data_IF_702036874561
#
_entry.id   IF_702036874561
#
_cell.length_a   1.000
_cell.length_b   1.000
_cell.length_c   1.000
_cell.angle_alpha   90.00
_cell.angle_beta   90.00
_cell.angle_gamma   90.00
#
_symmetry.space_group_name_H-M   'P 1'
#
loop_
_entity.id
_entity.type
_entity.pdbx_description
1 polymer ?
#
# COMPACT_ATOMS: atom_id res chain seq x y z
N UNK A 1 -12.92 -1.53 -9.37
CA UNK A 1 -11.70 -2.18 -9.01
C UNK A 1 -12.37 -3.68 -7.52
N UNK A 2 -11.63 -5.10 -8.19
CA UNK A 2 -11.51 -5.78 -7.29
C UNK A 2 -10.80 -5.62 -6.08
N UNK A 3 -11.04 -5.33 -4.66
CA UNK A 3 -10.81 -5.71 -3.59
C UNK A 3 -9.37 -6.49 -3.23
N UNK A 4 -8.49 -5.89 -4.01
CA UNK A 4 -7.16 -6.78 -3.98
C UNK A 4 -6.35 -7.27 -2.29
N UNK A 5 -6.55 -8.17 -1.36
CA UNK A 5 -5.56 -8.86 -0.42
C UNK A 5 -4.06 -8.56 -0.27
N UNK A 6 -3.73 -8.41 0.66
CA UNK A 6 -2.59 -8.61 0.92
C UNK A 6 -1.50 -9.67 0.17
N UNK A 7 -1.95 -11.00 0.27
CA UNK A 7 -1.66 -12.25 -0.81
C UNK A 7 -1.26 -11.64 -2.20
N UNK A 8 -2.07 -11.02 -2.62
CA UNK A 8 -1.34 -10.54 -3.94
C UNK A 8 -0.42 -9.62 -4.29
N UNK A 9 -0.14 -8.96 -3.38
CA UNK A 9 0.93 -7.91 -3.11
C UNK A 9 2.29 -9.03 -2.45
N UNK A 10 1.82 -9.90 -1.92
CA UNK A 10 3.22 -10.51 -1.64
C UNK A 10 3.04 -11.91 -2.93
N UNK A 11 2.18 -12.00 -3.51
CA UNK A 11 2.29 -12.85 -4.83
C UNK A 11 3.43 -12.06 -5.71
N UNK A 12 2.69 -10.67 -6.14
CA UNK A 12 3.44 -10.11 -7.09
C UNK A 12 5.00 -9.42 -6.95
N UNK A 13 5.28 -9.80 -5.39
CA UNK A 13 6.86 -9.66 -4.68
C UNK A 13 7.29 -10.95 -4.67
N UNK A 14 7.00 -12.27 -4.86
CA UNK A 14 7.33 -13.04 -4.72
C UNK A 14 9.22 -13.64 -5.59
N UNK A 15 9.69 -14.41 -4.99
CA UNK A 15 10.98 -15.05 -5.47
C UNK A 15 10.61 -15.53 -6.95
N UNK A 16 9.83 -16.24 -6.94
CA UNK A 16 9.35 -17.06 -8.34
C UNK A 16 9.06 -16.55 -10.09
N UNK A 17 9.91 -16.54 -10.69
CA UNK A 17 10.08 -15.62 -12.23
C UNK A 17 8.45 -15.61 -12.76
N UNK A 18 7.86 -14.43 -12.51
CA UNK A 18 7.07 -14.04 -13.33
C UNK A 18 6.95 -13.18 -14.53
N UNK A 19 5.94 -13.07 -15.33
CA UNK A 19 5.92 -11.68 -16.32
C UNK A 19 5.71 -10.66 -15.78
N UNK A 20 6.23 -9.62 -16.11
CA UNK A 20 5.55 -8.28 -15.30
C UNK A 20 4.38 -8.17 -15.87
N UNK A 21 3.44 -7.97 -16.59
CA UNK A 21 2.29 -8.19 -16.98
C UNK A 21 1.13 -8.85 -15.85
N UNK A 22 1.87 -10.24 -15.94
CA UNK A 22 1.05 -10.44 -14.75
C UNK A 22 0.79 -10.10 -13.21
N UNK A 23 2.57 -9.80 -12.48
CA UNK A 23 2.47 -8.93 -11.34
C UNK A 23 2.12 -7.72 -11.61
N UNK A 24 1.72 -7.17 -12.66
CA UNK A 24 0.97 -6.01 -12.69
C UNK A 24 -0.21 -6.33 -12.33
N UNK A 25 -1.30 -7.39 -12.78
CA UNK A 25 -2.35 -7.55 -13.06
C UNK A 25 -2.60 -7.93 -11.21
N UNK A 26 -1.75 -8.55 -10.50
CA UNK A 26 -1.52 -9.09 -8.92
C UNK A 26 -1.90 -7.68 -8.30
N UNK A 27 -0.96 -6.62 -8.95
CA UNK A 27 -0.98 -5.47 -7.98
C UNK A 27 -2.38 -4.78 -8.30
N UNK A 28 -3.04 -4.92 -9.35
CA UNK A 28 -4.46 -4.55 -9.47
C UNK A 28 -4.26 -3.66 -10.79
N UNK A 29 -3.40 -3.69 -11.91
CA UNK A 29 -3.62 -2.56 -12.74
C UNK A 29 -4.61 -3.01 -13.71
N UNK A 30 -5.23 -2.69 -14.56
CA UNK A 30 -6.12 -3.19 -15.80
C UNK A 30 -4.93 -3.41 -16.70
N UNK A 31 -5.12 -5.03 -17.10
CA UNK A 31 -3.92 -4.68 -18.72
C UNK A 31 -4.23 -4.02 -19.75
N UNK A 32 -5.76 -4.06 -20.01
CA UNK A 32 -6.01 -2.76 -21.52
C UNK A 32 -5.18 -1.88 -21.03
N UNK A 33 -4.70 -0.85 -20.07
CA UNK A 33 -4.02 -0.10 -19.67
C UNK A 33 -2.84 -0.02 -19.70
N UNK A 34 -2.10 -1.40 -19.05
CA UNK A 34 -0.58 -1.49 -19.11
C UNK A 34 -0.15 -1.53 -20.21
N UNK A 35 -0.85 -2.37 -21.47
CA UNK A 35 -0.40 -2.74 -23.07
C UNK A 35 -0.69 -1.28 -23.52
N UNK A 36 -1.08 0.06 -23.31
CA UNK A 36 -1.08 0.88 -23.89
C UNK A 36 0.29 1.76 -23.47
N UNK A 37 0.74 1.22 -22.23
CA UNK A 37 2.01 2.26 -21.90
C UNK A 37 3.30 1.52 -22.27
N UNK A 38 3.43 0.03 -22.28
CA UNK A 38 4.33 -1.00 -22.22
C UNK A 38 4.45 -1.65 -23.31
N UNK A 39 4.94 -2.25 -23.78
CA UNK A 39 5.21 -3.22 -25.14
C UNK A 39 4.96 -4.56 -24.44
N UNK A 40 3.98 -5.62 -25.13
CA UNK A 40 4.06 -6.86 -25.08
C UNK A 40 5.18 -7.69 -25.00
N UNK A 41 6.28 -7.70 -25.54
CA UNK A 41 7.41 -8.40 -25.24
C UNK A 41 8.12 -7.53 -23.80
N UNK A 42 8.09 -5.94 -23.31
CA UNK A 42 8.22 -6.18 -22.07
C UNK A 42 7.29 -6.71 -20.86
N UNK A 43 6.11 -6.40 -21.52
CA UNK A 43 5.28 -7.27 -20.21
C UNK A 43 5.03 -8.90 -20.09
N UNK A 44 5.59 -9.42 -21.49
CA UNK A 44 5.82 -11.17 -20.96
C UNK A 44 7.31 -11.21 -20.81
N UNK A 45 8.01 -10.43 -20.53
CA UNK A 45 9.62 -10.58 -19.92
C UNK A 45 9.45 -11.23 -18.41
N UNK A 46 10.31 -12.55 -17.77
CA UNK A 46 9.47 -13.11 -16.67
C UNK A 46 10.87 -12.37 -15.86
N UNK A 47 10.74 -11.86 -14.45
CA UNK A 47 11.37 -11.26 -13.61
C UNK A 47 10.90 -12.04 -12.48
N UNK A 48 12.08 -11.78 -11.71
CA UNK A 48 11.98 -12.12 -10.03
C UNK A 48 11.42 -10.75 -9.63
N UNK A 49 11.13 -10.75 -7.82
CA UNK A 49 10.54 -9.21 -7.57
C UNK A 49 11.44 -8.62 -7.36
N UNK A 50 12.45 -8.59 -7.24
CA UNK A 50 13.73 -7.83 -6.74
C UNK A 50 13.86 -6.82 -7.71
N UNK A 51 14.12 -7.48 -9.17
CA UNK A 51 13.48 -6.88 -10.61
C UNK A 51 12.13 -6.00 -11.16
N UNK A 52 11.23 -6.76 -11.03
CA UNK A 52 9.68 -6.22 -10.83
C UNK A 52 10.15 -4.85 -10.00
N UNK A 53 10.70 -4.98 -8.91
CA UNK A 53 10.76 -3.41 -7.86
C UNK A 53 11.32 -2.29 -8.65
N UNK A 54 12.36 -2.99 -9.52
CA UNK A 54 13.33 -1.73 -10.03
C UNK A 54 12.82 -1.69 -11.01
N UNK A 55 11.78 -2.11 -12.12
CA UNK A 55 11.10 -1.95 -12.93
C UNK A 55 9.65 -0.85 -12.64
N UNK A 56 9.30 -0.91 -11.57
CA UNK A 56 8.55 0.03 -10.61
C UNK A 56 9.25 1.03 -10.81
N UNK A 57 9.91 1.51 -9.95
CA UNK A 57 11.20 2.32 -9.66
C UNK A 57 11.35 3.29 -10.62
N UNK A 58 12.18 2.78 -12.25
CA UNK A 58 12.60 3.16 -13.50
C UNK A 58 11.80 3.86 -13.85
N UNK A 59 9.74 2.94 -14.22
CA UNK A 59 9.01 3.78 -14.89
C UNK A 59 8.18 4.26 -13.66
N UNK A 60 8.31 4.67 -12.98
CA UNK A 60 6.97 5.50 -12.14
C UNK A 60 6.51 6.75 -12.69
N UNK A 61 7.15 7.59 -13.81
CA UNK A 61 6.31 8.44 -14.15
C UNK A 61 5.33 8.00 -15.03
N UNK A 62 5.40 6.56 -15.40
CA UNK A 62 4.58 5.96 -16.27
C UNK A 62 3.37 5.61 -15.79
N UNK A 63 3.33 5.80 -14.73
CA UNK A 63 2.55 5.34 -13.42
C UNK A 63 2.06 6.65 -12.69
N UNK A 64 2.81 8.04 -12.99
CA UNK A 64 2.68 8.90 -11.70
C UNK A 64 1.46 9.85 -12.93
N UNK A 65 1.17 9.10 -14.21
CA UNK A 65 0.28 10.42 -14.80
C UNK A 65 -1.41 9.59 -14.30
N UNK A 66 -1.53 8.76 -13.51
CA UNK A 66 -2.96 8.39 -13.24
C UNK A 66 -3.41 8.92 -11.91
N UNK A 67 -4.38 9.88 -11.92
CA UNK A 67 -4.64 9.80 -10.37
C UNK A 67 -5.73 9.42 -10.27
N UNK A 68 -5.31 7.78 -11.36
CA UNK A 68 -6.64 6.68 -10.25
C UNK A 68 -6.38 5.89 -9.64
N UNK A 69 -5.50 6.43 -8.21
CA UNK A 69 -6.63 5.69 -7.23
C UNK A 69 -7.53 6.64 -7.08
N UNK A 70 -8.67 6.35 -7.68
CA UNK A 70 -9.85 6.58 -6.80
C UNK A 70 -10.20 5.96 -5.58
N UNK A 71 -9.84 6.59 -3.97
CA UNK A 71 -10.58 6.23 -3.10
C UNK A 71 -12.55 5.54 -3.84
N UNK A 72 -12.19 4.23 -4.17
CA UNK A 72 -13.91 3.95 -4.26
C UNK A 72 -15.13 4.66 -3.46
N UNK A 73 -15.82 5.60 -4.06
CA UNK A 73 -16.64 6.30 -3.47
C UNK A 73 -16.93 5.53 -2.36
N UNK A 74 -16.89 5.96 -1.18
CA UNK A 74 -17.37 4.69 0.05
C UNK A 74 -19.11 4.26 -0.58
N UNK A 75 -19.65 3.60 0.13
CA UNK A 75 -20.92 2.67 0.06
C UNK A 75 -21.16 3.47 0.58
N UNK A 76 -22.90 3.87 -0.02
CA UNK A 76 -23.65 4.72 0.56
C UNK A 76 -24.33 4.56 2.41
N UNK A 77 -24.07 3.22 2.31
CA UNK A 77 -24.55 2.85 3.91
C UNK A 77 -22.71 2.52 4.64
N UNK A 78 -21.68 2.67 3.97
CA UNK A 78 -20.63 2.68 4.70
C UNK A 78 -20.73 3.21 5.65
N UNK A 79 -21.04 2.76 6.92
CA UNK A 79 -20.79 3.32 8.57
C UNK A 79 -19.58 3.16 8.76
N UNK A 80 -18.80 4.12 8.65
CA UNK A 80 -17.12 4.38 9.56
C UNK A 80 -17.24 3.69 11.00
N UNK A 81 -16.43 2.86 10.81
CA UNK A 81 -16.76 1.94 12.31
C UNK A 81 -16.16 2.93 13.54
N UNK A 82 -15.47 3.89 12.65
CA UNK A 82 -14.46 5.05 14.02
C UNK A 82 -15.24 6.39 13.75
N UNK A 83 -16.27 6.45 13.21
CA UNK A 83 -17.31 7.79 13.41
C UNK A 83 -17.68 8.12 14.49
N UNK A 84 -17.96 7.27 15.59
CA UNK A 84 -18.84 7.90 16.71
C UNK A 84 -17.52 7.56 17.82
N UNK A 85 -16.59 7.44 17.77
CA UNK A 85 -15.97 7.02 19.02
C UNK A 85 -14.62 8.14 18.83
N UNK A 86 -13.91 9.11 19.81
CA UNK A 86 -12.76 9.28 20.41
C UNK A 86 -11.83 8.21 21.22
N UNK A 87 -10.97 8.01 20.31
CA UNK A 87 -9.84 6.78 20.92
C UNK A 87 -9.01 7.74 20.88
N UNK A 88 -7.09 7.21 21.30
CA UNK A 88 -6.15 7.11 21.09
C UNK A 88 -5.93 6.93 19.83
N UNK A 89 -4.43 7.59 19.50
CA UNK A 89 -4.16 7.41 18.35
C UNK A 89 -3.24 6.36 18.16
N UNK A 90 -2.91 5.75 19.48
CA UNK A 90 -1.85 4.56 20.32
C UNK A 90 -3.08 3.47 19.94
N UNK A 91 -4.45 3.34 20.28
CA UNK A 91 -5.05 2.07 20.08
C UNK A 91 -5.91 2.30 18.41
N UNK A 92 -5.67 3.28 17.93
CA UNK A 92 -6.38 3.37 15.98
C UNK A 92 -4.79 2.99 15.42
N UNK A 93 -3.70 2.88 15.70
CA UNK A 93 -2.83 2.70 15.25
C UNK A 93 -2.66 0.88 15.21
N UNK A 94 -2.95 0.42 16.82
CA UNK A 94 -3.15 -1.06 16.85
C UNK A 94 -4.36 -2.17 16.03
N UNK A 95 -5.31 -0.88 15.81
CA UNK A 95 -6.27 -1.46 15.59
C UNK A 95 -6.31 -1.85 13.83
N UNK A 96 -5.55 -1.04 13.36
CA UNK A 96 -4.78 -1.27 11.93
C UNK A 96 -3.71 -2.20 11.61
N UNK A 97 -3.44 -2.51 12.94
CA UNK A 97 -2.23 -3.77 13.00
C UNK A 97 -0.94 -3.45 12.87
N UNK A 98 -0.63 -1.85 13.29
CA UNK A 98 0.39 -1.41 13.51
C UNK A 98 1.01 -1.50 14.87
N UNK A 99 1.47 -2.81 15.44
CA UNK A 99 1.60 -3.48 16.88
C UNK A 99 2.92 -2.34 17.06
N UNK A 100 3.70 -2.07 16.39
CA UNK A 100 4.85 -0.90 16.54
C UNK A 100 5.24 0.23 16.24
N UNK A 101 3.97 0.58 16.89
CA UNK A 101 3.88 2.21 17.00
C UNK A 101 3.99 3.19 17.68
N UNK A 102 5.01 2.77 18.39
CA UNK A 102 5.74 3.09 19.69
C UNK A 102 7.08 3.53 19.21
N UNK A 103 7.19 3.22 17.90
CA UNK A 103 8.92 3.45 17.14
C UNK A 103 8.55 4.88 16.19
N UNK A 104 7.18 4.97 16.18
CA UNK A 104 6.66 5.83 14.67
C UNK A 104 6.65 7.28 15.90
N UNK A 105 5.77 7.18 16.82
CA UNK A 105 5.32 8.53 17.65
C UNK A 105 5.98 8.35 19.12
N UNK A 106 5.72 9.63 20.18
CA UNK A 106 5.83 9.54 21.58
C UNK A 106 5.02 8.99 21.54
N UNK A 107 5.26 8.56 22.98
CA UNK A 107 3.56 8.34 23.95
C UNK A 107 3.06 9.23 23.86
N UNK A 108 3.23 10.61 23.91
CA UNK A 108 2.56 11.36 24.39
C UNK A 108 1.87 11.81 23.27
N UNK A 109 2.40 11.41 21.84
CA UNK A 109 1.14 11.80 20.44
C UNK A 109 -0.01 10.42 20.62
N UNK A 110 0.97 9.29 20.96
CA UNK A 110 -0.03 8.23 20.73
C UNK A 110 -1.04 7.94 21.91
N UNK A 111 -0.99 8.55 22.78
CA UNK A 111 -2.31 8.99 24.01
C UNK A 111 -3.46 9.91 23.47
N UNK A 112 -2.51 11.17 22.48
CA UNK A 112 -3.80 12.13 22.22
C UNK A 112 -5.04 11.35 21.60
N UNK A 113 -6.35 11.98 22.49
CA UNK A 113 -7.57 11.18 21.79
C UNK A 113 -7.81 12.20 20.67
N UNK A 114 -8.22 11.06 19.64
CA UNK A 114 -8.49 11.72 18.26
C UNK A 114 -10.37 11.18 17.49
N UNK A 115 -10.89 12.18 17.28
CA UNK A 115 -11.77 11.88 16.14
C UNK A 115 -11.36 10.76 15.06
N UNK A 116 -12.05 9.91 14.11
CA UNK A 116 -12.26 9.34 12.81
C UNK A 116 -11.62 10.40 11.58
N UNK A 117 -11.91 11.29 12.03
CA UNK A 117 -11.35 12.82 10.60
C UNK A 117 -10.08 13.48 11.17
N UNK A 118 -9.75 13.51 12.49
CA UNK A 118 -8.76 14.05 12.94
C UNK A 118 -7.62 12.83 12.92
N UNK A 119 -7.65 11.48 13.03
CA UNK A 119 -6.74 10.59 12.32
C UNK A 119 -6.23 10.47 11.20
N UNK A 120 -7.41 10.44 10.37
CA UNK A 120 -7.15 10.42 9.07
C UNK A 120 -6.21 11.71 8.64
N UNK A 121 -6.42 13.00 9.12
CA UNK A 121 -5.91 14.23 9.16
C UNK A 121 -4.15 13.80 9.50
N UNK A 122 -4.07 12.76 10.53
CA UNK A 122 -2.85 12.49 11.31
C UNK A 122 -2.11 11.52 10.21
N UNK A 123 -2.82 11.29 10.20
CA UNK A 123 -2.11 9.91 9.47
C UNK A 123 -1.63 10.68 7.81
N UNK A 124 -2.65 11.13 7.47
CA UNK A 124 -2.19 12.11 5.95
C UNK A 124 -0.61 13.30 6.05
N UNK A 125 -0.74 14.04 7.27
CA UNK A 125 0.49 14.62 7.32
C UNK A 125 1.53 14.10 7.61
N UNK A 126 1.65 12.94 8.30
CA UNK A 126 2.50 11.67 8.88
C UNK A 126 2.54 10.93 7.89
N UNK A 127 2.33 10.93 5.97
CA UNK A 127 2.55 9.69 5.19
C UNK A 127 3.90 9.47 5.24
N UNK A 128 4.49 10.21 5.04
CA UNK A 128 6.23 9.27 4.95
C UNK A 128 6.79 8.62 6.04
N UNK A 129 6.37 8.81 7.42
CA UNK A 129 6.69 7.66 8.56
C UNK A 129 5.98 6.69 7.97
N UNK A 130 5.09 6.47 7.73
CA UNK A 130 4.22 5.34 7.69
C UNK A 130 5.03 4.33 6.56
N UNK A 131 4.77 5.65 5.64
CA UNK A 131 5.25 4.63 4.30
C UNK A 131 6.49 4.08 4.54
N UNK A 132 7.78 4.76 5.54
CA UNK A 132 9.29 4.80 5.71
C UNK A 132 9.63 3.72 6.43
N UNK A 133 8.34 2.55 7.32
CA UNK A 133 8.29 1.89 7.91
C UNK A 133 7.53 0.54 7.55
N UNK A 134 6.48 0.94 6.56
CA UNK A 134 5.85 -0.35 5.23
C UNK A 134 7.39 -0.54 4.88
N UNK A 135 7.95 0.53 4.44
CA UNK A 135 9.40 -0.41 3.70
C UNK A 135 10.42 -1.09 4.55
N UNK A 136 10.56 -0.07 5.69
CA UNK A 136 11.50 -1.38 6.66
C UNK A 136 11.15 -2.77 6.74
N UNK A 137 9.67 -2.75 7.16
CA UNK A 137 8.97 -3.98 7.49
C UNK A 137 9.16 -4.91 6.69
N UNK A 138 8.94 -4.37 5.32
CA UNK A 138 8.92 -5.14 3.66
C UNK A 138 10.65 -5.54 3.70
N UNK A 139 11.09 -4.87 4.04
CA UNK A 139 13.25 -5.10 4.03
C UNK A 139 13.06 -6.17 4.78
N UNK A 140 12.40 -6.62 6.24
CA UNK A 140 12.76 -7.63 7.27
C UNK A 140 11.81 -8.13 7.30
N UNK A 141 11.06 -8.50 6.20
CA UNK A 141 10.52 -9.49 5.92
C UNK A 141 11.07 -10.06 4.70
N UNK A 142 11.98 -10.27 4.04
CA UNK A 142 13.20 -10.21 3.43
C UNK A 142 14.35 -10.82 3.79
N UNK A 143 14.23 -11.52 5.27
CA UNK A 143 15.59 -11.93 5.70
C UNK A 143 15.53 -13.71 6.17
N UNK A 144 14.13 -14.32 5.76
CA UNK A 144 14.05 -15.89 6.23
C UNK A 144 13.24 -16.29 4.81
N UNK A 145 14.67 -16.54 4.46
CA UNK A 145 14.55 -17.79 3.37
C UNK A 145 15.72 -17.79 1.97
#
# INVERSE_FOLDING_TARGET
MKQKSVNNLIGALSDEPKAIGVRLEELGFDPQEVSKKFSEDLLAMPVYGSSFIKFLQDNRSAFENDPFIPADPLPADFKNPFDDKSMSIGDRLAELGLEKRDTLFSKDILNLEVTGDEFQGFITKNQAKFIGEIGRLAELGGTDG
#
